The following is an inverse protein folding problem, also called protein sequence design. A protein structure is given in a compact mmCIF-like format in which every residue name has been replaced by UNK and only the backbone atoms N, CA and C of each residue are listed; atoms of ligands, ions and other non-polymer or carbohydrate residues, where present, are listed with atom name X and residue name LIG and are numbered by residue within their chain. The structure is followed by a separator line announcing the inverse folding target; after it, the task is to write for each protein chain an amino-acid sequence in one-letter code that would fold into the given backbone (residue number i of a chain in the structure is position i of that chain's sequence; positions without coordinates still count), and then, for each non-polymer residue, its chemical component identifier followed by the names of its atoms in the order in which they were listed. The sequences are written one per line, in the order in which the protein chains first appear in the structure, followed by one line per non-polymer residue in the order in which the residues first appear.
data_IF_707614260359
#
_entry.id   IF_707614260359
#
_cell.length_a   1.000
_cell.length_b   1.000
_cell.length_c   1.000
_cell.angle_alpha   90.00
_cell.angle_beta   90.00
_cell.angle_gamma   90.00
#
_symmetry.space_group_name_H-M   'P 1'
#
loop_
_entity.id
_entity.type
_entity.pdbx_description
1 polymer ?
#
# COMPACT_ATOMS: atom_id res chain seq x y z
N UNK A 1 -19.40 17.49 -3.64
CA UNK A 1 -18.36 16.53 -4.41
C UNK A 1 -18.21 15.67 -3.50
N UNK A 2 -18.32 14.22 -4.20
CA UNK A 2 -18.23 12.92 -3.40
C UNK A 2 -17.11 12.95 -2.32
N UNK A 3 -16.81 12.67 -1.19
CA UNK A 3 -16.01 11.87 -0.52
C UNK A 3 -15.42 10.65 -0.88
N UNK A 4 -14.08 10.40 -1.09
CA UNK A 4 -13.85 8.94 -1.08
C UNK A 4 -12.43 8.63 0.10
N UNK A 5 -13.01 7.41 0.28
CA UNK A 5 -12.37 6.60 1.77
C UNK A 5 -11.87 5.14 0.79
N UNK A 6 -10.70 5.26 1.66
CA UNK A 6 -9.93 3.92 1.05
C UNK A 6 -9.62 2.99 1.79
N UNK A 7 -9.39 1.65 1.94
CA UNK A 7 -9.45 0.91 2.33
C UNK A 7 -8.28 -0.12 1.79
N UNK A 8 -7.01 -1.11 2.59
CA UNK A 8 -6.75 -1.86 1.61
C UNK A 8 -6.54 -3.21 2.36
N UNK A 9 -6.71 -4.22 2.14
CA UNK A 9 -6.37 -5.70 2.80
C UNK A 9 -4.84 -6.60 2.32
N UNK A 10 -3.87 -6.93 3.18
CA UNK A 10 -3.01 -7.25 2.66
C UNK A 10 -4.01 -8.84 2.69
N UNK A 11 -3.24 -9.71 1.49
CA UNK A 11 -3.97 -11.01 1.06
C UNK A 11 -2.62 -12.22 1.08
N UNK A 12 -1.28 -11.23 0.76
CA UNK A 12 -0.45 -12.65 0.34
C UNK A 12 0.88 -11.42 0.92
N UNK A 13 1.57 -12.76 1.09
CA UNK A 13 2.99 -12.34 1.34
C UNK A 13 4.29 -13.13 1.08
N UNK A 14 5.23 -12.59 -0.09
CA UNK A 14 6.09 -13.80 -0.20
C UNK A 14 7.59 -13.05 -0.79
N UNK A 15 9.07 -14.11 -0.82
CA UNK A 15 9.68 -13.16 -0.90
C UNK A 15 10.11 -12.70 -2.68
N UNK A 16 10.73 -11.87 -2.74
CA UNK A 16 11.13 -11.65 -4.20
C UNK A 16 12.48 -12.50 -4.54
N UNK A 17 11.95 -13.21 -5.62
CA UNK A 17 13.48 -14.19 -6.17
C UNK A 17 14.28 -12.99 -6.62
N UNK A 18 13.86 -11.96 -7.13
CA UNK A 18 15.20 -11.34 -8.33
C UNK A 18 15.49 -9.87 -7.62
N UNK A 19 14.89 -9.80 -6.17
CA UNK A 19 15.66 -8.43 -5.87
C UNK A 19 15.28 -8.96 -3.93
N UNK A 20 16.44 -9.90 -3.63
CA UNK A 20 16.46 -10.40 -2.23
C UNK A 20 16.16 -9.29 -1.09
N UNK A 21 16.25 -8.02 -1.15
CA UNK A 21 16.20 -6.92 -0.42
C UNK A 21 14.94 -6.64 0.07
N UNK A 22 13.58 -7.22 -0.96
CA UNK A 22 12.43 -6.85 -1.05
C UNK A 22 11.33 -7.74 -0.87
N UNK A 23 10.69 -7.41 -0.29
CA UNK A 23 8.93 -8.52 -0.52
C UNK A 23 8.33 -8.01 -1.65
N UNK A 24 7.73 -9.24 -1.85
CA UNK A 24 6.47 -9.01 -2.92
C UNK A 24 4.72 -8.91 -1.94
N UNK A 25 3.97 -8.04 -1.72
CA UNK A 25 2.94 -7.88 -0.59
C UNK A 25 2.08 -8.17 -1.93
N UNK A 26 0.32 -8.53 -1.69
CA UNK A 26 -0.74 -8.69 -2.84
C UNK A 26 -1.74 -8.06 -1.57
N UNK A 27 -1.97 -7.15 -2.44
CA UNK A 27 -2.98 -6.11 -1.56
C UNK A 27 -4.10 -5.83 -2.65
N UNK A 28 -5.35 -6.01 -1.52
CA UNK A 28 -6.60 -5.69 -2.35
C UNK A 28 -7.08 -3.86 -1.78
N UNK A 29 -7.31 -3.29 -2.89
CA UNK A 29 -7.93 -2.09 -2.34
C UNK A 29 -9.41 -1.92 -2.84
N UNK A 30 -10.30 -1.25 -1.86
CA UNK A 30 -11.47 -0.47 -2.21
C UNK A 30 -11.37 0.69 -1.95
N UNK A 31 -12.55 1.64 -2.82
CA UNK A 31 -12.64 2.90 -2.74
C UNK A 31 -14.03 3.24 -2.61
N UNK A 32 -13.95 3.63 -1.58
CA UNK A 32 -15.90 3.64 -0.81
C UNK A 32 -16.44 4.85 -1.21
N UNK A 33 -17.37 5.44 -1.52
CA UNK A 33 -17.55 6.87 -1.33
C UNK A 33 -18.63 6.93 -0.38
N UNK A 34 -19.36 7.89 -0.20
CA UNK A 34 -19.92 8.83 1.53
C UNK A 34 -21.43 7.75 1.43
N UNK A 35 -21.83 7.06 0.56
CA UNK A 35 -22.76 6.26 1.13
C UNK A 35 -22.63 4.86 0.71
N UNK A 36 -21.51 4.51 1.21
CA UNK A 36 -20.92 3.14 0.92
C UNK A 36 -20.83 2.37 -0.11
N UNK A 37 -20.84 3.10 -1.32
CA UNK A 37 -20.74 2.46 -2.54
C UNK A 37 -19.26 2.37 -2.88
N UNK A 38 -18.89 0.77 -3.67
CA UNK A 38 -17.95 0.46 -3.47
C UNK A 38 -17.94 1.18 -5.27
N UNK A 39 -16.56 2.12 -5.66
CA UNK A 39 -16.37 2.80 -7.15
C UNK A 39 -15.12 2.61 -7.73
N UNK A 40 -14.48 1.45 -7.14
CA UNK A 40 -13.14 1.20 -7.26
C UNK A 40 -12.49 -0.13 -6.64
N UNK A 41 -12.51 -1.12 -7.12
CA UNK A 41 -12.12 -2.40 -6.11
C UNK A 41 -10.79 -3.45 -7.46
N UNK A 42 -9.93 -3.70 -6.62
CA UNK A 42 -8.81 -4.08 -7.63
C UNK A 42 -7.55 -4.64 -6.31
N UNK A 43 -7.09 -5.44 -7.04
CA UNK A 43 -5.66 -6.16 -6.37
C UNK A 43 -4.61 -6.23 -7.29
N UNK A 44 -3.52 -5.28 -6.36
CA UNK A 44 -2.14 -5.06 -7.09
C UNK A 44 -1.06 -5.76 -6.50
N UNK A 45 -0.10 -5.95 -6.84
CA UNK A 45 1.29 -6.50 -6.28
C UNK A 45 1.91 -5.06 -6.03
N UNK A 46 2.65 -4.67 -4.62
CA UNK A 46 3.99 -3.75 -4.74
C UNK A 46 4.80 -4.15 -4.05
N UNK A 47 6.45 -3.98 -4.34
CA UNK A 47 7.26 -4.39 -3.73
C UNK A 47 7.70 -3.60 -2.43
N UNK A 48 7.94 -4.47 -1.40
CA UNK A 48 8.13 -3.50 0.06
C UNK A 48 9.41 -3.89 0.17
N UNK A 49 9.92 -2.75 1.00
CA UNK A 49 11.39 -3.34 1.20
C UNK A 49 11.29 -4.28 2.62
N UNK A 50 12.51 -5.03 3.18
CA UNK A 50 12.53 -5.73 4.38
C UNK A 50 13.25 -5.01 5.35
N UNK A 51 12.99 -4.83 6.36
CA UNK A 51 13.36 -3.78 7.59
C UNK A 51 14.61 -3.81 7.74
N UNK A 52 15.52 -4.77 7.35
CA UNK A 52 17.05 -4.67 6.88
C UNK A 52 17.50 -3.60 6.12
N UNK A 53 16.91 -3.81 4.75
CA UNK A 53 17.70 -3.16 3.78
C UNK A 53 16.58 -1.80 3.75
N UNK A 54 15.43 -1.15 4.40
CA UNK A 54 14.58 0.02 4.77
C UNK A 54 15.96 1.48 3.81
N UNK A 55 15.93 2.88 3.53
CA UNK A 55 16.28 3.68 3.18
C UNK A 55 15.94 3.93 4.60
N UNK A 56 16.75 4.78 5.10
CA UNK A 56 16.75 5.37 6.54
C UNK A 56 16.20 6.97 6.28
N UNK A 57 15.82 7.68 5.43
CA UNK A 57 15.27 8.86 4.83
C UNK A 57 13.92 8.82 5.35
N UNK A 58 14.13 9.96 6.15
CA UNK A 58 12.59 10.29 6.50
C UNK A 58 11.76 10.75 5.43
N UNK A 59 11.01 9.59 5.13
CA UNK A 59 10.44 10.30 3.68
C UNK A 59 9.19 10.83 3.29
N UNK A 60 8.51 10.96 5.13
CA UNK A 60 7.45 11.91 5.78
C UNK A 60 7.97 13.18 5.76
N UNK A 61 7.16 14.05 4.77
CA UNK A 61 7.56 15.77 5.23
C UNK A 61 7.46 16.09 6.43
N UNK A 62 8.19 17.49 6.93
CA UNK A 62 8.13 17.69 8.02
C UNK A 62 6.96 18.86 7.80
N UNK A 63 6.19 18.95 9.07
CA UNK A 63 4.96 19.70 9.02
C UNK A 63 6.02 21.45 9.32
N UNK A 64 5.40 22.17 8.56
CA UNK A 64 6.38 23.32 8.79
C UNK A 64 5.32 24.43 9.15
N UNK A 65 5.12 24.70 10.38
CA UNK A 65 4.11 25.55 11.25
C UNK A 65 4.56 26.89 10.91
#
# INVERSE_FOLDING_TARGET
GDTLYSESRVLEKRESRSNPQRGVVKVRTRGIQQEGKVVIDYVRSVLVWKKAHAPSRDLFPEVNE
#
